data_IF_276102199583
#
_entry.id   IF_276102199583
#
_cell.length_a   1.000
_cell.length_b   1.000
_cell.length_c   1.000
_cell.angle_alpha   90.00
_cell.angle_beta   90.00
_cell.angle_gamma   90.00
#
_symmetry.space_group_name_H-M   'P 1'
#
loop_
_entity.id
_entity.type
_entity.pdbx_description
1 polymer ?
#
# COMPACT_ATOMS: atom_id res chain seq x y z
N UNK A 1 20.66 -14.06 8.82
CA UNK A 1 19.05 -13.86 8.57
C UNK A 1 17.60 -14.10 8.08
N UNK A 2 17.22 -14.76 8.58
CA UNK A 2 16.13 -15.79 7.57
C UNK A 2 14.83 -14.94 8.18
N UNK A 3 14.11 -14.60 6.95
CA UNK A 3 13.25 -13.49 6.86
C UNK A 3 11.83 -14.60 6.69
N UNK A 4 10.93 -14.60 7.55
CA UNK A 4 10.00 -15.33 6.66
C UNK A 4 8.48 -14.19 6.08
N UNK A 5 8.81 -14.69 4.80
CA UNK A 5 7.94 -13.35 4.54
C UNK A 5 6.04 -13.64 4.51
N UNK A 6 6.11 -15.18 4.35
CA UNK A 6 4.51 -15.12 4.78
C UNK A 6 4.21 -15.00 6.40
N UNK A 7 5.25 -15.00 7.27
CA UNK A 7 4.28 -14.97 8.33
C UNK A 7 4.46 -13.24 8.56
N UNK A 8 5.62 -12.12 7.74
CA UNK A 8 5.34 -10.96 7.49
C UNK A 8 3.75 -10.48 7.08
N UNK A 9 3.50 -10.99 5.78
CA UNK A 9 2.37 -10.66 5.40
C UNK A 9 0.67 -11.00 6.57
N UNK A 10 1.27 -12.13 7.18
CA UNK A 10 0.04 -12.48 8.60
C UNK A 10 -0.02 -11.42 9.61
N UNK A 11 1.23 -11.01 9.88
CA UNK A 11 1.34 -10.33 10.99
C UNK A 11 1.13 -8.54 10.90
N UNK A 12 1.86 -8.25 10.00
CA UNK A 12 1.51 -6.84 9.67
C UNK A 12 0.38 -6.21 8.64
N UNK A 13 -0.39 -5.50 9.03
CA UNK A 13 -1.90 -4.98 8.68
C UNK A 13 -1.46 -3.68 7.87
N UNK A 14 -1.83 -4.31 6.62
CA UNK A 14 -1.77 -2.81 5.53
C UNK A 14 -2.33 -1.72 6.05
N UNK A 15 -3.68 -2.08 6.48
CA UNK A 15 -3.86 -0.65 7.00
C UNK A 15 -3.39 0.07 8.39
N UNK A 16 -2.75 -0.65 8.84
CA UNK A 16 -1.89 0.25 9.94
C UNK A 16 -0.84 0.31 9.91
N UNK A 17 -0.43 0.40 8.85
CA UNK A 17 1.07 0.46 8.08
C UNK A 17 0.64 1.91 7.07
N UNK A 18 -0.19 1.82 6.39
CA UNK A 18 -0.97 2.72 5.96
C UNK A 18 -1.45 4.15 6.73
N UNK A 19 -2.02 4.20 7.86
CA UNK A 19 -2.04 4.99 9.04
C UNK A 19 -1.14 5.88 10.02
N UNK A 20 0.08 4.94 9.65
CA UNK A 20 1.62 5.09 10.05
C UNK A 20 1.82 6.08 8.86
N UNK A 21 1.82 6.31 7.50
CA UNK A 21 2.13 7.42 6.78
C UNK A 21 1.16 8.28 6.72
N UNK A 22 0.37 8.50 7.30
CA UNK A 22 -0.25 9.58 7.19
C UNK A 22 -1.79 9.39 6.44
N UNK A 23 -2.00 8.12 5.93
CA UNK A 23 -3.12 7.90 4.88
C UNK A 23 -4.01 7.68 5.48
N UNK A 24 -5.51 8.26 4.84
CA UNK A 24 -6.39 8.51 5.52
C UNK A 24 -7.67 8.10 4.33
N UNK A 25 -8.30 7.01 4.64
CA UNK A 25 -9.65 6.42 2.77
C UNK A 25 -10.78 7.94 2.97
N UNK A 26 -10.79 8.32 1.96
CA UNK A 26 -11.40 9.55 1.60
C UNK A 26 -13.25 8.57 1.39
N UNK A 27 -13.09 7.26 1.11
CA UNK A 27 -14.20 6.53 0.53
C UNK A 27 -14.27 5.39 1.53
N UNK A 28 -15.68 4.83 1.64
CA UNK A 28 -15.22 3.26 2.24
C UNK A 28 -16.60 2.60 2.08
N UNK A 29 -16.46 1.23 1.45
CA UNK A 29 -17.71 0.16 1.50
C UNK A 29 -17.39 -1.06 1.54
N UNK A 30 -17.88 -1.40 3.09
CA UNK A 30 -17.79 -3.09 3.34
C UNK A 30 -16.43 -2.90 3.87
N UNK A 31 -15.66 -4.11 3.08
CA UNK A 31 -14.51 -4.59 3.22
C UNK A 31 -13.07 -3.70 2.55
N UNK A 32 -13.96 -2.11 1.98
CA UNK A 32 -13.33 -1.64 0.81
C UNK A 32 -12.73 -0.20 1.38
N UNK A 33 -11.79 -0.44 1.62
CA UNK A 33 -11.39 1.46 1.50
C UNK A 33 -10.51 2.57 0.35
N UNK A 34 -10.96 3.45 -0.18
CA UNK A 34 -10.86 4.04 -1.20
C UNK A 34 -9.96 5.30 -0.73
N UNK A 35 -8.78 5.58 -1.86
CA UNK A 35 -8.43 7.11 -1.13
C UNK A 35 -7.02 7.18 -2.00
N UNK A 36 -6.66 8.61 -1.72
CA UNK A 36 -5.63 9.21 -2.51
C UNK A 36 -4.11 8.06 -2.42
N UNK A 37 -3.39 7.48 -3.56
CA UNK A 37 -2.73 6.52 -3.84
C UNK A 37 -1.47 7.63 -2.77
N UNK A 38 -0.76 7.30 -2.09
CA UNK A 38 0.22 7.52 -1.47
C UNK A 38 1.29 6.83 -1.71
N UNK A 39 1.51 6.32 -3.35
CA UNK A 39 3.34 5.55 -3.59
C UNK A 39 3.77 6.49 -4.17
N UNK A 40 4.86 7.10 -4.62
CA UNK A 40 5.82 7.87 -5.56
C UNK A 40 5.52 7.75 -6.79
N UNK A 41 5.34 6.65 -7.71
CA UNK A 41 5.10 6.34 -8.73
C UNK A 41 3.76 7.07 -9.33
N UNK A 42 3.19 6.65 -8.58
CA UNK A 42 1.67 7.58 -8.83
C UNK A 42 1.31 9.13 -8.79
N UNK A 43 2.37 9.66 -7.60
CA UNK A 43 2.48 11.16 -7.23
C UNK A 43 3.22 11.61 -8.51
N UNK A 44 3.90 11.24 -9.07
CA UNK A 44 4.76 11.61 -9.98
C UNK A 44 4.68 11.56 -11.45
N UNK A 45 3.17 10.63 -11.64
CA UNK A 45 2.57 10.36 -13.10
C UNK A 45 1.90 12.05 -13.15
N UNK A 46 2.46 12.23 -14.57
CA UNK A 46 1.72 13.83 -15.36
C UNK A 46 0.69 13.43 -15.87
N UNK A 47 -0.02 14.07 -15.47
CA UNK A 47 -1.72 14.72 -16.59
C UNK A 47 -2.64 13.29 -15.73
N UNK A 48 -2.72 12.70 -14.65
CA UNK A 48 -3.62 12.11 -14.42
C UNK A 48 -4.49 13.19 -13.75
N UNK A 49 -5.57 12.66 -13.70
CA UNK A 49 -7.00 13.17 -13.66
C UNK A 49 -6.94 13.60 -12.41
N UNK A 50 -6.85 14.66 -11.54
CA UNK A 50 -7.33 14.93 -10.04
C UNK A 50 -8.43 14.41 -9.92
N UNK A 51 -8.85 13.88 -10.33
CA UNK A 51 -10.60 13.76 -9.67
C UNK A 51 -10.40 11.90 -9.66
N UNK A 52 -10.00 11.13 -10.43
CA UNK A 52 -9.69 9.82 -10.39
C UNK A 52 -8.42 9.27 -9.41
N UNK A 53 -8.01 10.62 -9.05
CA UNK A 53 -6.71 10.26 -8.17
C UNK A 53 -7.40 10.23 -6.56
N UNK A 54 -8.14 11.32 -6.11
CA UNK A 54 -8.72 10.76 -5.47
C UNK A 54 -8.77 9.54 -4.21
N UNK A 55 -9.49 8.83 -5.50
CA UNK A 55 -9.55 7.53 -5.56
C UNK A 55 -9.29 5.88 -6.30
N UNK A 56 -8.82 6.77 -6.46
CA UNK A 56 -7.59 4.92 -7.07
C UNK A 56 -6.58 4.37 -6.51
N UNK A 57 -6.58 4.47 -4.58
CA UNK A 57 -6.01 3.87 -4.22
C UNK A 57 -6.97 2.87 -3.56
N UNK A 58 -7.06 1.47 -3.68
CA UNK A 58 -8.24 0.45 -3.27
C UNK A 58 -7.59 -0.46 -1.97
N UNK A 59 -8.15 -0.12 -1.10
CA UNK A 59 -7.22 -1.40 0.01
C UNK A 59 -8.37 -2.56 0.05
N UNK A 60 -7.72 -3.94 0.75
CA UNK A 60 -9.25 -4.53 1.09
C UNK A 60 -8.54 -4.72 2.41
N UNK A 61 -8.76 -4.32 3.83
CA UNK A 61 -8.08 -4.63 4.96
C UNK A 61 -8.43 -6.11 5.40
N UNK A 62 -9.55 -6.81 5.26
CA UNK A 62 -9.81 -8.34 5.43
C UNK A 62 -8.57 -9.19 4.77
N UNK A 63 -8.57 -8.78 3.36
CA UNK A 63 -7.71 -9.38 2.52
C UNK A 63 -6.17 -9.33 2.73
N UNK A 64 -6.02 -7.76 3.01
CA UNK A 64 -4.74 -7.59 3.40
C UNK A 64 -4.06 -6.65 2.17
N UNK A 65 -4.30 -6.85 1.21
CA UNK A 65 -3.93 -6.18 -0.53
C UNK A 65 -4.91 -5.02 -0.89
N UNK A 66 -3.73 -4.47 -1.64
CA UNK A 66 -3.96 -3.01 -2.15
C UNK A 66 -4.17 -3.31 -3.43
N UNK A 67 -4.82 -2.18 -4.45
CA UNK A 67 -4.30 -1.94 -6.24
C UNK A 67 -4.90 -0.63 -5.75
N UNK A 68 -3.93 0.01 -7.30
CA UNK A 68 -3.88 1.54 -7.70
C UNK A 68 -4.56 1.41 -9.07
N UNK A 69 -5.42 1.95 -9.26
CA UNK A 69 -5.88 1.74 -10.29
C UNK A 69 -5.30 2.84 -11.30
N UNK A 70 -4.83 4.19 -10.67
CA UNK A 70 -4.02 4.53 -11.40
C UNK A 70 -2.55 4.53 -11.90
N UNK A 71 -1.70 4.19 -10.91
CA UNK A 71 -0.36 3.99 -11.25
C UNK A 71 -0.17 2.19 -11.43
N UNK A 72 -1.00 1.22 -11.12
CA UNK A 72 -1.69 -0.21 -11.67
C UNK A 72 -0.64 -0.98 -10.59
N UNK A 73 -0.32 -0.41 -9.10
CA UNK A 73 0.13 -1.02 -7.86
C UNK A 73 -0.33 -1.70 -7.42
N UNK A 74 -0.03 -3.20 -7.88
CA UNK A 74 -1.14 -3.99 -6.56
C UNK A 74 -0.38 -4.72 -5.83
N UNK A 75 -1.34 -5.44 -4.38
CA UNK A 75 -0.12 -6.77 -3.73
C UNK A 75 -0.52 -6.57 -2.50
N UNK A 76 0.51 -7.33 -1.20
CA UNK A 76 -0.34 -7.34 -0.14
C UNK A 76 1.31 -6.23 0.55
N UNK A 77 1.18 -6.59 1.88
CA UNK A 77 1.99 -5.46 2.69
C UNK A 77 3.50 -5.41 2.01
N UNK A 78 4.34 -6.18 1.58
CA UNK A 78 5.65 -6.54 1.14
C UNK A 78 5.27 -5.37 -0.19
N UNK A 79 4.44 -6.03 -1.13
CA UNK A 79 4.66 -5.06 -2.25
C UNK A 79 4.57 -3.71 -2.07
N UNK A 80 3.78 -3.32 -1.18
CA UNK A 80 3.03 -2.52 -0.96
C UNK A 80 4.45 -0.98 -0.52
N UNK A 81 5.01 -1.67 0.76
CA UNK A 81 6.01 -0.94 1.09
C UNK A 81 7.54 -1.06 0.59
N UNK A 82 7.32 -2.28 -0.64
CA UNK A 82 8.79 -2.02 -1.65
C UNK A 82 8.53 -0.88 -2.80
N UNK A 83 6.95 -0.67 -2.63
CA UNK A 83 6.76 0.64 -3.95
C UNK A 83 7.03 2.03 -3.06
N UNK A 84 6.52 1.89 -1.63
CA UNK A 84 6.65 3.06 -1.22
C UNK A 84 7.66 3.69 -1.01
N UNK A 85 8.90 2.80 -0.69
CA UNK A 85 9.64 3.04 -0.04
C UNK A 85 11.16 2.68 -1.06
N UNK A 86 10.50 2.37 -2.61
CA UNK A 86 11.49 2.16 -3.72
C UNK A 86 12.76 1.38 -3.60
N UNK A 87 12.55 0.58 -2.46
CA UNK A 87 13.70 -0.94 -2.24
C UNK A 87 13.37 -2.06 -3.05
N UNK A 88 14.04 -3.21 -2.63
CA UNK A 88 14.10 -4.78 -3.30
C UNK A 88 12.81 -4.82 -2.18
N UNK A 89 12.55 -6.61 -2.74
CA UNK A 89 11.37 -7.18 -1.67
C UNK A 89 12.52 -7.72 -0.55
N UNK A 90 13.46 -7.95 -0.28
CA UNK A 90 14.51 -8.20 1.12
C UNK A 90 14.16 -6.93 1.70
N UNK A 91 14.53 -5.71 1.62
CA UNK A 91 14.94 -4.48 2.15
C UNK A 91 13.63 -4.41 2.56
N UNK A 92 12.47 -4.27 1.79
CA UNK A 92 11.26 -4.13 2.54
C UNK A 92 10.53 -4.68 3.51
N UNK A 93 11.01 -5.88 3.62
CA UNK A 93 10.86 -7.27 4.28
C UNK A 93 11.40 -6.58 5.56
N UNK A 94 12.53 -6.34 5.30
CA UNK A 94 13.48 -6.20 6.65
C UNK A 94 13.07 -4.94 7.81
N UNK A 95 13.04 -3.96 6.77
CA UNK A 95 12.48 -2.64 7.38
C UNK A 95 11.11 -2.95 8.15
N UNK A 96 10.07 -3.54 7.72
CA UNK A 96 8.67 -3.80 8.17
C UNK A 96 9.36 -5.24 9.62
N UNK A 97 10.09 -5.83 9.35
CA UNK A 97 10.18 -7.08 10.31
C UNK A 97 10.68 -6.30 11.58
N UNK A 98 11.47 -5.08 11.64
CA UNK A 98 11.93 -4.04 12.44
C UNK A 98 11.21 -3.33 12.68
N UNK A 99 9.79 -3.00 13.03
CA UNK A 99 8.47 -1.99 13.21
C UNK A 99 7.98 -2.88 14.37
#
# INVERSE_FOLDING_TARGET
MRIDYGELKRRIRLIELLERIGWTSTEGRGDQLRGPCPLPACSSRKGSDSKSHKTSFSVQPRKNVYRCFGCGSSGNVLDFWKAYRGKSLREAAVELDNT
#
